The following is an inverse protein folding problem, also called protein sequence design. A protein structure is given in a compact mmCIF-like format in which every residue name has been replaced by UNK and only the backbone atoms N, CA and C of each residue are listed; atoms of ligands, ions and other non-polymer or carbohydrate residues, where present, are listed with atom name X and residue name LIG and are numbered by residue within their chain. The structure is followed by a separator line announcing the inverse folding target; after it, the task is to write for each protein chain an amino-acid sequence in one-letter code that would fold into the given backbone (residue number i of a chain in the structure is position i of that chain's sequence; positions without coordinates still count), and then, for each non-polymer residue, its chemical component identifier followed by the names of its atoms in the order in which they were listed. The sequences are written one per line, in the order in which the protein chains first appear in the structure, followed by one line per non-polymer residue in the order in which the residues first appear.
data_IF_605426620752
#
_entry.id   IF_605426620752
#
_cell.length_a   1.000
_cell.length_b   1.000
_cell.length_c   1.000
_cell.angle_alpha   90.00
_cell.angle_beta   90.00
_cell.angle_gamma   90.00
#
_symmetry.space_group_name_H-M   'P 1'
#
loop_
_entity.id
_entity.type
_entity.pdbx_description
1 polymer ?
#
# COMPACT_ATOMS: atom_id res chain seq x y z
N UNK A 1 -26.21 27.68 -20.78
CA UNK A 1 -27.42 27.32 -21.56
C UNK A 1 -28.42 27.91 -20.55
N UNK A 2 -30.03 28.01 -21.75
CA UNK A 2 -31.25 28.22 -21.38
C UNK A 2 -31.96 27.37 -20.51
N UNK A 3 -31.37 26.52 -21.04
CA UNK A 3 -32.17 24.91 -20.03
C UNK A 3 -31.57 23.86 -19.16
N UNK A 4 -30.45 24.46 -18.85
CA UNK A 4 -28.99 23.76 -17.97
C UNK A 4 -29.60 23.63 -16.91
N UNK A 5 -29.66 22.95 -15.83
CA UNK A 5 -29.34 22.57 -14.46
C UNK A 5 -28.29 23.39 -13.54
N UNK A 6 -28.78 23.75 -12.48
CA UNK A 6 -27.41 24.53 -11.55
C UNK A 6 -27.75 23.64 -10.38
N UNK A 7 -26.69 22.94 -9.68
CA UNK A 7 -26.22 22.98 -8.57
C UNK A 7 -24.68 23.44 -8.22
N UNK A 8 -24.83 23.34 -6.94
CA UNK A 8 -23.46 23.70 -6.31
C UNK A 8 -22.68 22.46 -5.32
N UNK A 9 -21.60 22.97 -5.93
CA UNK A 9 -20.50 21.21 -5.30
C UNK A 9 -20.00 22.69 -4.37
N UNK A 10 -19.57 21.70 -2.63
CA UNK A 10 -19.27 22.11 -1.72
C UNK A 10 -17.90 21.19 -1.58
N UNK A 11 -16.99 21.76 -1.11
CA UNK A 11 -15.57 21.39 -0.31
C UNK A 11 -15.01 22.12 0.59
N UNK A 12 -14.30 21.87 1.04
CA UNK A 12 -13.39 22.31 2.58
C UNK A 12 -14.41 22.79 3.49
N UNK A 13 -15.47 21.90 3.89
CA UNK A 13 -16.03 22.29 5.40
C UNK A 13 -17.65 23.10 4.59
N UNK A 14 -17.44 23.56 3.23
CA UNK A 14 -18.58 24.29 2.66
C UNK A 14 -17.64 25.91 2.89
N UNK A 15 -16.59 25.81 2.38
CA UNK A 15 -15.78 27.29 2.00
C UNK A 15 -15.78 27.89 0.85
N UNK A 16 -15.45 26.37 0.16
CA UNK A 16 -15.04 26.50 -1.40
C UNK A 16 -16.42 26.23 -2.11
N UNK A 17 -16.86 26.93 -2.55
CA UNK A 17 -18.25 26.95 -2.91
C UNK A 17 -18.09 26.89 -4.75
N UNK A 18 -18.30 25.78 -5.53
CA UNK A 18 -18.37 25.76 -7.19
C UNK A 18 -19.85 25.60 -7.90
N UNK A 19 -20.04 26.87 -8.39
CA UNK A 19 -21.16 26.09 -9.10
C UNK A 19 -21.47 25.69 -10.46
N UNK A 20 -22.37 24.73 -10.57
CA UNK A 20 -22.09 23.73 -11.70
C UNK A 20 -23.62 23.42 -12.32
N UNK A 21 -23.17 23.25 -13.78
CA UNK A 21 -24.44 23.02 -14.44
C UNK A 21 -24.08 21.75 -15.34
N UNK A 22 -25.67 21.21 -14.94
CA UNK A 22 -25.81 20.05 -15.93
C UNK A 22 -26.27 20.56 -17.40
N UNK A 23 -25.31 19.54 -17.95
CA UNK A 23 -25.95 19.44 -19.40
C UNK A 23 -26.75 18.85 -20.36
N UNK A 24 -27.13 19.13 -21.36
CA UNK A 24 -27.55 18.35 -22.31
C UNK A 24 -26.56 17.94 -23.37
N UNK A 25 -26.36 16.76 -24.13
CA UNK A 25 -26.15 16.34 -25.13
C UNK A 25 -27.00 16.70 -26.46
N UNK A 26 -26.41 16.26 -27.77
CA UNK A 26 -27.01 16.76 -28.92
C UNK A 26 -28.53 15.87 -29.21
N UNK A 27 -28.77 14.99 -28.22
CA UNK A 27 -29.77 14.08 -28.12
C UNK A 27 -31.13 14.63 -27.04
N UNK A 28 -30.53 15.65 -26.48
CA UNK A 28 -31.40 16.52 -25.20
C UNK A 28 -31.58 16.20 -24.17
N UNK A 29 -30.85 15.07 -23.86
CA UNK A 29 -30.31 13.96 -22.52
C UNK A 29 -29.29 14.72 -21.84
N UNK A 30 -29.84 14.62 -20.37
CA UNK A 30 -28.10 15.35 -19.46
C UNK A 30 -27.63 14.46 -19.34
N UNK A 31 -26.25 14.51 -19.90
CA UNK A 31 -25.11 13.32 -19.99
C UNK A 31 -23.71 13.81 -19.27
N UNK A 32 -23.45 15.36 -18.96
CA UNK A 32 -22.44 15.69 -18.34
C UNK A 32 -22.86 17.38 -17.34
N UNK A 33 -21.81 17.04 -16.41
CA UNK A 33 -21.64 18.83 -15.58
C UNK A 33 -20.42 19.11 -16.45
N UNK A 34 -20.53 20.70 -15.88
CA UNK A 34 -19.84 21.46 -15.92
C UNK A 34 -19.31 22.48 -14.47
N UNK A 35 -18.08 22.53 -14.07
CA UNK A 35 -17.99 22.83 -13.11
C UNK A 35 -17.33 24.29 -13.06
N UNK A 36 -17.74 25.79 -12.76
CA UNK A 36 -16.86 26.42 -12.64
C UNK A 36 -16.37 27.41 -11.52
N UNK A 37 -15.39 28.39 -11.59
CA UNK A 37 -14.85 28.68 -10.07
C UNK A 37 -15.55 29.71 -9.36
N UNK A 38 -16.21 30.35 -10.50
CA UNK A 38 -17.38 31.10 -9.68
C UNK A 38 -18.66 31.45 -10.60
N UNK A 39 -19.69 32.43 -10.38
CA UNK A 39 -20.79 32.88 -11.41
C UNK A 39 -20.06 33.51 -12.36
N UNK A 40 -18.92 34.23 -12.79
CA UNK A 40 -18.56 35.41 -13.49
C UNK A 40 -17.68 34.53 -14.52
N UNK A 41 -17.09 33.07 -13.97
CA UNK A 41 -15.86 32.43 -14.86
C UNK A 41 -17.00 32.27 -16.28
N UNK A 42 -16.13 32.93 -17.44
CA UNK A 42 -16.59 31.89 -18.61
C UNK A 42 -16.73 30.90 -19.77
N UNK A 43 -15.28 30.20 -18.96
CA UNK A 43 -15.13 28.82 -18.87
C UNK A 43 -15.24 27.97 -17.97
N UNK A 44 -15.69 26.75 -17.65
CA UNK A 44 -15.39 25.96 -16.64
C UNK A 44 -13.97 25.18 -16.38
N UNK A 45 -13.84 25.31 -15.23
CA UNK A 45 -12.57 24.03 -14.79
C UNK A 45 -12.45 22.92 -15.69
N UNK A 46 -13.30 22.36 -15.42
CA UNK A 46 -13.81 20.86 -15.99
C UNK A 46 -15.34 20.61 -16.51
N UNK A 47 -14.91 19.71 -17.59
CA UNK A 47 -16.11 19.50 -17.99
C UNK A 47 -16.44 17.84 -17.77
N UNK A 48 -17.33 17.33 -16.94
CA UNK A 48 -17.24 15.72 -16.66
C UNK A 48 -18.78 15.06 -17.40
N UNK A 49 -18.37 13.85 -18.61
CA UNK A 49 -19.40 13.19 -18.40
C UNK A 49 -19.27 11.92 -18.08
N UNK A 50 -20.83 11.68 -17.82
CA UNK A 50 -21.33 10.26 -17.00
C UNK A 50 -20.13 9.13 -16.87
N UNK A 51 -20.11 8.49 -16.67
CA UNK A 51 -19.02 7.59 -16.27
C UNK A 51 -17.48 7.53 -16.87
N UNK A 52 -17.43 8.82 -17.41
CA UNK A 52 -15.45 9.22 -17.56
C UNK A 52 -14.48 9.92 -16.33
N UNK A 53 -13.91 9.73 -16.12
CA UNK A 53 -13.00 9.94 -14.91
C UNK A 53 -11.55 10.81 -15.34
N UNK A 54 -12.36 11.84 -15.06
CA UNK A 54 -10.76 13.09 -15.37
C UNK A 54 -10.03 13.40 -13.78
N UNK A 55 -8.63 13.61 -14.60
CA UNK A 55 -7.73 13.41 -13.71
C UNK A 55 -7.22 14.64 -13.67
N UNK A 56 -6.17 15.41 -13.08
CA UNK A 56 -5.02 16.48 -13.40
C UNK A 56 -6.36 17.39 -13.05
N UNK A 57 -7.12 17.63 -12.40
CA UNK A 57 -8.24 19.20 -11.93
C UNK A 57 -7.61 19.86 -11.26
N UNK A 58 -7.01 21.30 -11.70
CA UNK A 58 -6.50 21.57 -10.73
C UNK A 58 -7.20 22.64 -10.00
N UNK A 59 -7.65 23.17 -8.81
CA UNK A 59 -8.23 23.75 -8.25
C UNK A 59 -7.83 24.23 -6.79
N UNK A 60 -8.40 25.44 -6.06
CA UNK A 60 -7.97 25.70 -4.74
C UNK A 60 -8.38 25.09 -3.78
N UNK A 61 -8.16 24.80 -2.96
CA UNK A 61 -8.78 24.27 -1.72
C UNK A 61 -8.08 24.81 -0.73
N UNK A 62 -9.00 25.10 0.67
CA UNK A 62 -8.72 25.54 1.76
C UNK A 62 -8.13 25.07 2.47
N UNK A 63 -6.82 25.33 3.14
CA UNK A 63 -6.56 24.02 3.96
C UNK A 63 -6.00 25.58 5.42
N UNK A 64 -6.49 25.36 6.19
CA UNK A 64 -6.41 26.08 7.52
C UNK A 64 -6.58 27.64 7.14
N UNK A 65 -7.42 27.94 6.52
CA UNK A 65 -7.39 29.41 6.06
C UNK A 65 -6.40 29.74 4.88
N UNK A 66 -5.69 29.41 4.22
CA UNK A 66 -5.29 29.65 2.99
C UNK A 66 -5.56 28.74 2.01
N UNK A 67 -5.86 29.54 0.82
CA UNK A 67 -6.14 28.95 -0.54
C UNK A 67 -4.95 28.42 -1.28
N UNK A 68 -4.71 26.79 -1.20
CA UNK A 68 -3.84 26.31 -2.30
C UNK A 68 -4.22 25.81 -3.07
N UNK A 69 -3.31 25.62 -4.15
CA UNK A 69 -3.70 24.92 -5.97
C UNK A 69 -3.65 23.46 -5.33
N UNK A 70 -4.48 22.71 -5.92
CA UNK A 70 -4.86 21.55 -5.54
C UNK A 70 -4.81 20.52 -7.04
N UNK A 71 -4.44 19.33 -7.31
CA UNK A 71 -4.89 18.36 -8.04
C UNK A 71 -6.25 17.52 -7.54
N UNK A 72 -6.93 17.43 -7.94
CA UNK A 72 -8.11 16.70 -7.87
C UNK A 72 -8.46 15.31 -9.64
N UNK A 73 -9.05 14.66 -9.41
CA UNK A 73 -9.88 13.68 -9.76
C UNK A 73 -10.70 13.69 -9.47
N UNK A 74 -11.64 13.50 -10.61
CA UNK A 74 -13.50 13.28 -10.31
C UNK A 74 -13.77 12.65 -11.38
N UNK A 75 -15.10 11.80 -11.38
CA UNK A 75 -16.30 11.04 -12.20
C UNK A 75 -17.68 11.09 -11.57
N UNK A 76 -18.48 11.63 -12.45
CA UNK A 76 -19.82 11.58 -12.36
C UNK A 76 -20.09 9.97 -12.42
N UNK A 77 -20.64 9.30 -11.57
CA UNK A 77 -20.77 7.71 -11.56
C UNK A 77 -22.07 7.64 -11.95
N UNK A 78 -23.25 9.00 -11.64
CA UNK A 78 -24.83 8.57 -12.01
C UNK A 78 -24.96 10.06 -12.53
N UNK A 79 -25.54 9.84 -13.32
CA UNK A 79 -27.02 11.42 -13.97
C UNK A 79 -28.15 10.99 -14.41
N UNK A 80 -29.36 11.19 -13.70
CA UNK A 80 -30.31 10.80 -14.12
C UNK A 80 -30.89 11.69 -15.27
N UNK A 81 -31.22 11.05 -16.39
CA UNK A 81 -31.13 11.99 -18.05
C UNK A 81 -32.48 12.97 -17.70
N UNK A 82 -33.09 13.00 -17.04
CA UNK A 82 -33.83 14.72 -16.40
C UNK A 82 -33.35 15.15 -15.57
N UNK A 83 -31.63 15.35 -15.31
CA UNK A 83 -31.18 15.88 -14.60
C UNK A 83 -30.93 16.52 -13.13
N UNK A 84 -32.65 15.53 -11.92
CA UNK A 84 -32.96 15.63 -11.18
C UNK A 84 -32.06 15.25 -9.94
N UNK A 85 -30.85 14.11 -10.44
CA UNK A 85 -30.01 13.47 -9.80
C UNK A 85 -28.37 13.36 -10.41
N UNK A 86 -27.67 13.63 -9.51
CA UNK A 86 -25.83 13.85 -9.62
C UNK A 86 -25.15 12.53 -8.43
N UNK A 87 -24.87 11.73 -8.99
CA UNK A 87 -23.84 10.96 -8.19
C UNK A 87 -22.55 11.11 -8.40
N UNK A 88 -21.45 12.01 -7.75
CA UNK A 88 -20.24 12.38 -7.81
C UNK A 88 -18.89 11.83 -7.26
N UNK A 89 -18.03 11.44 -7.85
CA UNK A 89 -17.35 10.91 -6.68
C UNK A 89 -15.71 12.20 -7.03
N UNK A 90 -15.34 12.65 -6.02
CA UNK A 90 -14.17 13.34 -6.08
C UNK A 90 -12.93 12.94 -4.88
N UNK A 91 -12.21 12.95 -5.66
CA UNK A 91 -11.36 12.43 -4.84
C UNK A 91 -10.54 12.75 -3.58
N UNK A 92 -8.80 12.73 -2.54
CA UNK A 92 -8.70 13.62 -1.83
C UNK A 92 -7.87 14.61 -2.79
N UNK A 93 -7.54 15.73 -2.47
CA UNK A 93 -6.70 16.95 -3.04
C UNK A 93 -5.22 16.92 -2.78
N UNK A 94 -4.55 16.77 -3.68
CA UNK A 94 -3.38 16.64 -3.75
C UNK A 94 -2.37 18.17 -4.11
N UNK A 95 -1.81 18.95 -3.19
CA UNK A 95 -0.96 20.24 -2.81
C UNK A 95 -0.16 20.25 -4.23
N UNK A 96 -0.29 20.58 -5.18
CA UNK A 96 0.59 20.87 -6.34
C UNK A 96 2.27 22.01 -6.31
N UNK A 97 1.98 22.49 -5.10
CA UNK A 97 3.48 23.04 -4.67
C UNK A 97 3.91 22.08 -4.11
N UNK A 98 3.54 21.70 -3.60
CA UNK A 98 4.05 20.80 -2.14
C UNK A 98 5.58 19.77 -2.42
N UNK A 99 7.14 20.56 -2.63
CA UNK A 99 8.34 20.01 -2.79
C UNK A 99 8.51 18.65 -2.07
N UNK A 100 8.38 18.63 -0.90
CA UNK A 100 9.06 18.49 0.31
C UNK A 100 10.19 16.90 -0.04
N UNK A 101 9.24 16.27 -0.85
CA UNK A 101 9.40 14.74 -1.09
C UNK A 101 10.69 14.68 -2.37
N UNK A 102 10.60 15.83 -3.04
CA UNK A 102 11.16 16.37 -4.77
C UNK A 102 12.58 16.37 -4.21
N UNK A 103 13.62 16.25 -4.52
CA UNK A 103 14.90 16.62 -4.45
C UNK A 103 15.64 15.81 -5.99
N UNK A 104 16.30 16.99 -6.51
CA UNK A 104 15.99 18.29 -6.26
C UNK A 104 14.97 19.22 -7.06
N UNK A 105 14.71 20.30 -5.85
CA UNK A 105 13.23 20.53 -6.13
C UNK A 105 12.71 20.98 -7.78
N UNK A 106 13.60 21.69 -8.72
CA UNK A 106 12.95 22.00 -9.68
C UNK A 106 12.41 20.70 -10.43
N UNK A 107 12.85 19.46 -10.05
CA UNK A 107 11.88 18.43 -10.93
C UNK A 107 10.49 18.11 -10.61
N UNK A 108 9.93 19.14 -9.54
CA UNK A 108 8.40 19.10 -9.57
C UNK A 108 7.70 19.88 -10.64
N UNK A 109 8.15 20.87 -10.90
CA UNK A 109 8.09 22.01 -11.78
C UNK A 109 7.93 21.38 -12.96
N UNK A 110 9.49 20.68 -13.83
CA UNK A 110 9.22 20.49 -14.57
C UNK A 110 8.43 19.28 -14.69
N UNK A 111 8.25 18.43 -13.66
CA UNK A 111 7.06 17.60 -14.02
C UNK A 111 5.82 17.66 -14.34
N UNK A 112 5.17 19.18 -13.27
CA UNK A 112 4.24 19.83 -13.36
C UNK A 112 4.03 20.34 -14.87
N UNK A 113 4.80 20.90 -15.29
CA UNK A 113 4.78 21.78 -16.75
C UNK A 113 4.37 20.84 -18.10
N UNK A 114 5.36 19.42 -17.97
CA UNK A 114 5.76 18.53 -19.21
C UNK A 114 5.09 17.71 -19.29
N UNK A 115 4.39 17.32 -18.30
CA UNK A 115 3.48 15.67 -17.63
C UNK A 115 2.30 16.23 -17.33
N UNK A 116 2.06 17.19 -16.44
CA UNK A 116 1.18 17.47 -15.52
C UNK A 116 1.31 17.16 -14.19
N UNK A 117 0.04 17.64 -13.04
CA UNK A 117 0.17 17.59 -11.53
C UNK A 117 0.44 15.89 -11.45
N UNK A 118 0.94 15.90 -10.36
CA UNK A 118 -0.04 14.00 -9.54
C UNK A 118 -1.03 13.76 -9.43
N UNK A 119 -1.15 12.70 -9.87
CA UNK A 119 -2.31 12.76 -9.72
C UNK A 119 -3.12 11.79 -8.48
N UNK A 120 -4.31 11.93 -8.08
CA UNK A 120 -5.16 11.43 -6.65
C UNK A 120 -5.54 10.08 -7.09
N UNK A 121 -4.90 9.21 -6.17
CA UNK A 121 -5.44 7.74 -6.05
C UNK A 121 -6.83 7.84 -5.28
N UNK A 122 -7.75 6.60 -5.43
CA UNK A 122 -8.49 6.01 -4.34
C UNK A 122 -7.86 5.15 -3.18
N UNK A 123 -8.06 5.27 -2.11
CA UNK A 123 -7.43 4.24 -0.77
C UNK A 123 -9.24 4.06 -0.13
N UNK A 124 -10.10 3.93 -0.41
CA UNK A 124 -11.65 3.61 0.30
C UNK A 124 -11.72 3.06 -0.44
N UNK A 125 -13.12 2.02 -0.48
CA UNK A 125 -14.15 1.55 -1.42
C UNK A 125 -14.23 -0.03 -1.60
N UNK A 126 -13.02 -0.60 -0.86
CA UNK A 126 -12.77 -1.81 -1.38
C UNK A 126 -13.60 -2.97 -1.45
N UNK A 127 -14.44 -2.87 -0.34
CA UNK A 127 -16.03 -4.10 -0.35
C UNK A 127 -16.77 -3.72 -1.31
N UNK A 128 -17.16 -2.54 -1.65
CA UNK A 128 -17.88 -2.25 -2.69
C UNK A 128 -17.52 -2.31 -4.08
N UNK A 129 -17.36 -3.57 -4.54
CA UNK A 129 -17.62 -3.97 -6.35
C UNK A 129 -17.60 -2.94 -7.40
N UNK A 130 -19.10 -2.36 -7.19
CA UNK A 130 -18.82 -1.06 -7.92
C UNK A 130 -18.04 0.03 -7.61
N UNK A 131 -18.01 0.36 -6.59
CA UNK A 131 -16.76 1.07 -6.16
C UNK A 131 -15.47 0.86 -6.83
N UNK A 132 -14.98 -0.02 -6.31
CA UNK A 132 -13.69 -0.91 -7.17
C UNK A 132 -13.81 -0.42 -8.29
N UNK A 133 -14.62 -0.62 -9.30
CA UNK A 133 -14.02 -1.05 -10.64
C UNK A 133 -14.93 0.57 -11.48
N UNK A 134 -15.81 1.07 -10.69
CA UNK A 134 -15.96 2.48 -10.75
C UNK A 134 -15.12 3.73 -10.78
N UNK A 135 -14.20 3.54 -9.65
CA UNK A 135 -13.42 4.79 -8.81
C UNK A 135 -12.00 3.84 -8.74
N UNK A 136 -12.03 3.02 -7.38
CA UNK A 136 -10.47 2.56 -7.45
C UNK A 136 -9.61 2.27 -8.29
N UNK A 137 -9.83 1.26 -9.20
CA UNK A 137 -9.53 0.76 -10.67
C UNK A 137 -8.99 2.16 -11.50
N UNK A 138 -9.68 2.83 -12.00
CA UNK A 138 -9.32 3.88 -13.08
C UNK A 138 -8.18 4.85 -12.48
N UNK A 139 -8.85 5.22 -11.14
CA UNK A 139 -7.89 5.97 -10.18
C UNK A 139 -6.41 5.82 -10.23
N UNK A 140 -6.08 4.80 -9.99
CA UNK A 140 -4.92 3.75 -10.35
C UNK A 140 -4.09 4.01 -11.40
N UNK A 141 -5.52 3.54 -12.52
CA UNK A 141 -4.52 3.60 -14.06
C UNK A 141 -4.39 4.99 -14.37
N UNK A 142 -4.49 5.67 -13.66
CA UNK A 142 -4.66 7.22 -14.36
C UNK A 142 -3.30 8.12 -13.23
N UNK A 143 -3.15 7.19 -12.24
CA UNK A 143 -1.92 7.48 -11.56
C UNK A 143 -0.44 6.51 -12.56
N UNK A 144 -0.93 5.54 -12.22
CA UNK A 144 0.53 4.78 -12.75
C UNK A 144 0.66 4.84 -14.36
N UNK A 145 0.06 5.37 -14.78
CA UNK A 145 0.02 6.28 -16.82
C UNK A 145 0.83 7.51 -15.96
N UNK A 146 0.10 7.96 -15.69
CA UNK A 146 0.84 9.42 -15.37
C UNK A 146 2.57 9.46 -14.89
N UNK A 147 2.94 8.35 -13.64
CA UNK A 147 3.85 8.02 -13.45
C UNK A 147 5.14 7.57 -14.08
N UNK A 148 4.45 6.76 -15.01
CA UNK A 148 5.26 6.53 -16.40
C UNK A 148 6.05 7.17 -17.32
N UNK A 149 4.67 8.63 -17.58
CA UNK A 149 5.06 9.62 -18.11
C UNK A 149 6.93 10.36 -17.56
N UNK A 150 5.72 10.58 -16.20
CA UNK A 150 6.68 11.13 -15.64
C UNK A 150 8.32 10.90 -15.26
N UNK A 151 8.43 9.53 -15.12
CA UNK A 151 9.60 9.14 -15.23
C UNK A 151 10.41 9.21 -16.56
N UNK A 152 9.37 8.13 -17.75
CA UNK A 152 9.99 8.30 -19.06
C UNK A 152 10.26 9.85 -19.41
N UNK A 153 9.80 11.07 -19.08
CA UNK A 153 10.18 12.49 -19.59
C UNK A 153 11.57 12.60 -18.93
N UNK A 154 11.67 12.08 -17.58
CA UNK A 154 13.14 12.13 -16.98
C UNK A 154 14.56 11.56 -17.30
N UNK A 155 13.97 10.36 -17.86
CA UNK A 155 14.78 9.68 -18.39
C UNK A 155 15.35 9.79 -19.80
N UNK A 156 14.68 10.71 -20.39
CA UNK A 156 14.97 11.17 -21.74
C UNK A 156 15.13 12.99 -21.76
N UNK A 157 15.08 13.55 -20.48
CA UNK A 157 15.32 14.96 -20.64
C UNK A 157 16.61 14.81 -19.97
N UNK A 158 17.21 13.92 -19.10
CA UNK A 158 18.50 13.96 -17.67
C UNK A 158 19.00 12.97 -18.10
N UNK A 159 20.58 13.10 -18.18
CA UNK A 159 21.43 11.81 -18.11
C UNK A 159 21.56 11.07 -16.64
N UNK A 160 20.35 10.40 -16.66
CA UNK A 160 20.71 9.15 -15.35
C UNK A 160 21.04 7.79 -16.14
N UNK A 161 21.87 7.49 -15.20
CA UNK A 161 22.37 5.96 -15.31
C UNK A 161 21.75 5.39 -14.74
N UNK A 162 20.92 5.06 -13.26
CA UNK A 162 20.12 4.09 -12.69
C UNK A 162 19.03 5.07 -12.10
N UNK A 163 17.93 4.14 -12.44
CA UNK A 163 16.71 5.18 -12.02
C UNK A 163 15.61 3.79 -10.86
N UNK A 164 15.56 4.22 -10.61
CA UNK A 164 14.82 3.27 -8.91
C UNK A 164 13.49 3.90 -8.86
N UNK A 165 12.38 3.17 -9.38
CA UNK A 165 10.74 3.15 -9.21
C UNK A 165 10.47 2.53 -8.45
N UNK A 166 9.00 2.96 -7.52
CA UNK A 166 8.31 1.73 -7.01
C UNK A 166 6.61 2.42 -7.37
N UNK A 167 6.13 1.24 -7.71
CA UNK A 167 4.59 1.52 -8.07
C UNK A 167 4.02 1.05 -6.95
N UNK A 168 2.90 1.85 -6.47
CA UNK A 168 2.37 0.88 -4.99
C UNK A 168 0.79 0.17 -5.16
N UNK A 169 0.44 0.18 -6.58
CA UNK A 169 -0.87 -0.26 -6.68
C UNK A 169 -1.55 -1.41 -6.60
N UNK A 170 -0.49 -2.17 -6.32
CA UNK A 170 -0.93 -3.72 -6.14
C UNK A 170 -1.07 -4.04 -4.54
N UNK A 171 0.42 -3.48 -3.83
CA UNK A 171 0.17 -3.39 -2.21
C UNK A 171 -1.06 -2.82 -1.89
N UNK A 172 -1.37 -1.49 -2.56
CA UNK A 172 -2.77 -0.77 -2.32
C UNK A 172 -4.23 -1.56 -2.53
N UNK A 173 -4.11 -1.86 -3.27
CA UNK A 173 -5.19 -2.73 -3.99
C UNK A 173 -5.38 -3.82 -2.80
N UNK A 174 -4.05 -4.94 -3.00
CA UNK A 174 -4.22 -6.17 -1.73
C UNK A 174 -5.10 -5.85 -0.31
N UNK A 175 -4.22 -4.12 0.11
CA UNK A 175 -4.94 -3.76 1.36
C UNK A 175 -6.49 -3.56 1.61
N UNK A 176 -6.95 -3.07 -0.05
CA UNK A 176 -8.44 -2.88 0.01
C UNK A 176 -8.85 -4.24 -0.16
N UNK A 177 -8.83 -5.09 -0.93
CA UNK A 177 -9.73 -6.11 -0.93
C UNK A 177 -9.09 -8.04 -1.89
N UNK A 178 -7.95 -7.76 -0.89
CA UNK A 178 -7.05 -8.98 -1.31
C UNK A 178 -8.08 -10.31 -0.52
N UNK A 179 -8.57 -9.94 1.10
CA UNK A 179 -8.90 -11.19 1.89
C UNK A 179 -10.17 -11.21 1.31
N UNK A 180 -10.97 -10.46 0.31
CA UNK A 180 -12.51 -10.75 -0.11
C UNK A 180 -12.01 -11.69 -0.98
N UNK A 181 -11.19 -11.91 -1.75
CA UNK A 181 -11.27 -12.86 -2.67
C UNK A 181 -10.92 -14.43 -2.59
N UNK A 182 -11.48 -14.69 -1.27
CA UNK A 182 -11.85 -15.66 -0.72
C UNK A 182 -13.23 -15.66 0.06
N UNK A 183 -14.38 -16.43 0.17
CA UNK A 183 -15.51 -16.70 0.61
C UNK A 183 -14.91 -16.93 2.28
N UNK A 184 -15.09 -16.30 3.24
CA UNK A 184 -15.05 -16.10 4.50
C UNK A 184 -16.31 -15.36 5.51
N UNK A 185 -16.47 -16.68 6.39
CA UNK A 185 -18.18 -15.61 6.86
C UNK A 185 -18.07 -14.16 7.01
N UNK A 186 -16.96 -13.80 7.58
CA UNK A 186 -16.95 -12.22 7.82
C UNK A 186 -17.67 -11.17 6.39
N UNK A 187 -16.78 -11.69 5.37
CA UNK A 187 -17.34 -11.21 4.18
C UNK A 187 -18.48 -11.92 3.15
N UNK A 188 -18.75 -12.63 3.57
CA UNK A 188 -19.66 -13.60 3.08
C UNK A 188 -20.66 -12.72 2.21
N UNK A 189 -20.89 -11.53 2.58
CA UNK A 189 -21.86 -10.40 1.19
C UNK A 189 -20.79 -10.04 0.07
N UNK A 190 -20.15 -10.30 0.12
CA UNK A 190 -18.83 -9.85 -1.15
C UNK A 190 -18.76 -10.86 -1.70
N UNK A 191 -18.19 -10.90 -3.07
CA UNK A 191 -18.16 -12.39 -4.10
C UNK A 191 -16.84 -12.32 -4.40
N UNK A 192 -16.62 -13.08 -3.74
CA UNK A 192 -15.38 -14.13 -4.30
C UNK A 192 -14.76 -13.97 -5.77
N UNK A 193 -15.23 -14.36 -6.62
CA UNK A 193 -14.52 -14.42 -8.10
C UNK A 193 -14.93 -13.27 -8.81
N UNK A 194 -15.90 -12.14 -7.91
CA UNK A 194 -15.21 -10.42 -8.55
C UNK A 194 -14.27 -9.90 -7.54
N UNK A 195 -14.11 -10.41 -6.78
CA UNK A 195 -12.71 -9.60 -6.37
C UNK A 195 -11.57 -10.73 -7.05
N UNK A 196 -11.51 -11.51 -7.14
CA UNK A 196 -10.30 -12.55 -7.90
C UNK A 196 -10.12 -11.74 -9.20
N UNK A 197 -10.75 -11.00 -9.82
CA UNK A 197 -11.47 -10.63 -10.75
C UNK A 197 -10.60 -9.45 -10.92
N UNK A 198 -11.22 -8.39 -9.72
CA UNK A 198 -9.90 -7.21 -9.41
C UNK A 198 -8.84 -7.20 -9.38
N UNK A 199 -8.16 -8.61 -8.89
CA UNK A 199 -6.80 -8.88 -8.73
C UNK A 199 -5.96 -8.83 -10.16
N UNK A 200 -6.77 -9.87 -10.96
CA UNK A 200 -6.35 -9.91 -12.15
C UNK A 200 -6.21 -8.50 -12.80
N UNK A 201 -7.31 -7.80 -12.54
CA UNK A 201 -7.30 -6.57 -13.73
C UNK A 201 -5.62 -5.47 -12.79
N UNK A 202 -5.50 -5.65 -11.76
CA UNK A 202 -4.60 -4.72 -11.19
C UNK A 202 -2.77 -5.20 -11.33
N UNK A 203 -3.04 -6.74 -11.87
CA UNK A 203 -1.96 -7.31 -12.43
C UNK A 203 -1.87 -7.09 -14.16
N UNK A 204 -2.51 -6.54 -14.51
CA UNK A 204 -2.76 -6.41 -16.28
C UNK A 204 -2.52 -4.66 -16.12
N UNK A 205 -3.01 -4.19 -15.24
CA UNK A 205 -2.48 -2.41 -14.66
C UNK A 205 -0.78 -2.66 -14.60
N UNK A 206 -0.46 -3.14 -13.83
CA UNK A 206 0.88 -3.09 -13.85
C UNK A 206 1.91 -3.44 -14.66
N UNK A 207 1.12 -4.63 -15.33
CA UNK A 207 1.93 -5.30 -16.79
C UNK A 207 2.40 -4.20 -17.79
N UNK A 208 1.32 -3.21 -18.20
CA UNK A 208 1.04 -1.95 -18.78
C UNK A 208 1.51 -1.02 -18.31
N UNK A 209 2.34 -0.78 -17.10
CA UNK A 209 3.02 0.47 -16.66
C UNK A 209 4.26 -0.10 -16.75
N UNK A 210 4.57 -1.92 -16.71
CA UNK A 210 6.13 -2.45 -16.97
C UNK A 210 6.42 -1.88 -18.53
N UNK A 211 5.04 -2.54 -19.21
CA UNK A 211 5.37 -2.00 -20.97
C UNK A 211 5.53 -0.25 -21.27
N UNK A 212 5.75 0.54 -20.71
CA UNK A 212 5.93 1.46 -20.69
C UNK A 212 7.10 2.09 -21.08
N UNK A 213 8.26 0.88 -20.27
CA UNK A 213 9.96 1.63 -19.85
C UNK A 213 10.55 0.48 -20.77
N UNK A 214 9.74 -0.62 -21.19
CA UNK A 214 10.57 -1.60 -22.15
C UNK A 214 11.51 -1.27 -23.15
N UNK A 215 10.95 -0.14 -24.02
CA UNK A 215 11.71 0.40 -24.98
C UNK A 215 13.15 0.74 -24.83
N UNK A 216 13.52 1.15 -23.49
CA UNK A 216 14.73 1.22 -22.96
C UNK A 216 15.91 0.21 -23.01
N UNK A 217 14.89 -1.39 -23.33
CA UNK A 217 16.51 -2.29 -23.36
C UNK A 217 16.60 -2.31 -24.83
N UNK A 218 16.03 -1.66 -25.47
CA UNK A 218 16.65 -1.51 -27.01
C UNK A 218 17.11 -0.11 -27.15
N UNK A 219 17.30 0.65 -26.27
CA UNK A 219 18.21 1.71 -25.61
C UNK A 219 19.68 1.25 -24.82
N UNK A 220 19.61 0.09 -24.40
CA UNK A 220 20.71 -0.72 -24.09
C UNK A 220 20.70 -0.54 -22.75
N UNK A 221 19.27 -0.44 -21.69
CA UNK A 221 19.15 -0.39 -20.76
C UNK A 221 19.36 -1.94 -20.37
N UNK A 222 19.33 -2.10 -18.77
CA UNK A 222 19.38 -3.17 -18.13
C UNK A 222 17.83 -2.96 -17.11
N UNK A 223 16.87 -3.71 -17.13
CA UNK A 223 15.77 -3.13 -16.32
C UNK A 223 15.56 -4.74 -15.47
N UNK A 224 15.14 -4.54 -14.24
CA UNK A 224 15.38 -5.48 -13.08
C UNK A 224 14.13 -4.91 -12.46
N UNK A 225 13.00 -5.94 -12.43
CA UNK A 225 11.63 -5.93 -11.54
C UNK A 225 11.88 -7.11 -10.68
N UNK A 226 11.42 -6.29 -9.14
CA UNK A 226 11.96 -7.14 -8.06
C UNK A 226 10.67 -6.59 -7.50
N UNK A 227 10.31 -7.46 -6.52
CA UNK A 227 9.18 -7.20 -5.26
C UNK A 227 9.72 -6.85 -4.04
N UNK A 228 9.17 -5.86 -3.08
CA UNK A 228 10.03 -6.39 -1.73
C UNK A 228 8.98 -7.28 -0.89
N UNK A 229 8.00 -7.78 -1.08
CA UNK A 229 7.20 -8.80 -0.78
C UNK A 229 5.80 -8.95 -1.89
N UNK A 230 5.65 -10.18 -1.45
CA UNK A 230 4.38 -10.69 -2.64
C UNK A 230 2.99 -10.34 -1.44
N UNK A 231 1.69 -11.02 -1.82
CA UNK A 231 0.88 -10.31 -1.16
C UNK A 231 -0.24 -12.00 -1.31
N UNK A 232 -0.47 -12.08 -0.14
CA UNK A 232 -1.61 -13.51 0.17
C UNK A 232 -3.39 -13.27 0.06
N UNK A 233 -3.83 -14.04 -0.39
CA UNK A 233 -5.12 -14.38 0.10
C UNK A 233 -5.30 -15.00 1.22
N UNK A 234 -5.53 -14.60 2.77
CA UNK A 234 -5.68 -15.32 3.80
C UNK A 234 -6.22 -16.74 3.70
N UNK A 235 -6.24 -17.71 4.17
CA UNK A 235 -7.27 -18.87 4.27
C UNK A 235 -7.70 -18.62 5.74
N UNK A 236 -7.75 -18.10 6.70
CA UNK A 236 -8.52 -18.17 7.53
C UNK A 236 -8.49 -16.75 7.79
N UNK A 237 -9.51 -16.41 9.64
CA UNK A 237 -9.91 -14.68 10.01
C UNK A 237 -8.83 -15.11 10.85
N UNK A 238 -8.01 -13.85 10.66
CA UNK A 238 -6.40 -13.81 11.49
C UNK A 238 -6.89 -12.90 13.01
N UNK A 239 -6.83 -14.03 14.32
CA UNK A 239 -7.11 -13.16 15.38
C UNK A 239 -5.75 -12.20 15.13
N UNK A 240 -6.10 -11.02 16.69
CA UNK A 240 -5.21 -10.08 16.31
C UNK A 240 -4.36 -10.32 17.21
N UNK A 241 -3.16 -10.46 16.42
CA UNK A 241 -2.04 -10.39 16.64
C UNK A 241 -0.88 -10.66 15.12
N UNK A 242 -0.14 -9.89 15.52
CA UNK A 242 0.97 -10.00 14.01
C UNK A 242 0.70 -8.84 13.42
N UNK A 243 -0.35 -7.56 13.75
CA UNK A 243 -0.64 -6.50 12.91
C UNK A 243 0.19 -5.63 13.01
N UNK A 244 0.52 -4.59 11.90
CA UNK A 244 1.51 -3.85 12.01
C UNK A 244 1.34 -2.13 12.70
N UNK A 245 0.02 -2.10 12.57
CA UNK A 245 -1.57 -0.75 13.46
C UNK A 245 -1.10 -0.73 14.67
N UNK A 246 0.06 -0.05 15.36
CA UNK A 246 -0.52 -0.29 16.58
C UNK A 246 -0.22 -1.22 17.48
N UNK A 247 -0.93 -1.50 18.89
CA UNK A 247 -0.54 -2.45 19.44
C UNK A 247 -1.98 -3.43 19.40
N UNK A 248 -1.64 -4.96 19.05
CA UNK A 248 -2.35 -6.00 19.31
C UNK A 248 -2.91 -6.55 20.64
N UNK A 249 -4.00 -6.81 21.16
CA UNK A 249 -4.36 -6.58 22.99
C UNK A 249 -5.20 -8.07 22.57
N UNK A 250 -5.53 -8.67 21.51
CA UNK A 250 -6.04 -9.58 22.11
C UNK A 250 -5.58 -11.09 22.51
N UNK A 251 -4.52 -11.33 21.76
CA UNK A 251 -3.97 -12.99 22.08
C UNK A 251 -2.84 -13.02 23.18
N UNK A 252 -2.20 -11.42 23.51
CA UNK A 252 -1.53 -10.85 24.88
C UNK A 252 -2.50 -11.05 26.00
N UNK A 253 -4.00 -10.50 25.72
CA UNK A 253 -4.52 -10.35 26.97
C UNK A 253 -5.04 -12.03 27.84
N UNK A 254 -5.34 -12.81 26.06
CA UNK A 254 -5.76 -14.06 26.64
C UNK A 254 -5.14 -15.10 27.10
N UNK A 255 -3.37 -14.91 26.67
CA UNK A 255 -2.77 -15.18 27.73
C UNK A 255 -2.49 -14.74 29.13
N UNK A 256 -2.81 -13.86 29.21
CA UNK A 256 -2.12 -12.54 30.35
C UNK A 256 -1.28 -12.06 30.26
N UNK A 257 -0.45 -11.58 29.59
CA UNK A 257 0.19 -10.80 29.32
C UNK A 257 0.24 -9.10 29.48
N UNK A 258 -0.94 -9.16 28.63
CA UNK A 258 -1.24 -7.18 28.48
C UNK A 258 -2.86 -7.05 29.12
N UNK A 259 -2.67 -6.49 30.10
CA UNK A 259 -3.58 -5.78 31.00
C UNK A 259 -4.29 -4.47 30.44
N UNK A 260 -5.82 -4.66 30.00
CA UNK A 260 -6.66 -3.64 29.80
C UNK A 260 -6.93 -2.96 31.11
N UNK A 261 -6.84 -1.72 31.59
CA UNK A 261 -7.89 -1.30 32.14
C UNK A 261 -9.28 -1.26 32.34
N UNK A 262 -10.06 -1.29 32.95
CA UNK A 262 -11.85 -2.02 33.48
C UNK A 262 -12.28 -0.31 33.82
N UNK A 263 -13.66 -0.12 33.38
CA UNK A 263 -14.63 0.68 33.90
C UNK A 263 -15.41 -0.12 35.09
N UNK A 264 -16.11 0.79 36.00
CA UNK A 264 -17.03 0.48 37.08
C UNK A 264 -18.18 -0.92 36.58
N UNK A 265 -18.05 -1.09 35.30
CA UNK A 265 -18.67 -2.25 34.60
C UNK A 265 -17.90 -3.59 34.53
N UNK A 266 -16.65 -3.56 34.87
CA UNK A 266 -15.77 -4.49 33.99
C UNK A 266 -15.48 -4.74 32.79
N UNK A 267 -15.52 -3.63 32.02
CA UNK A 267 -15.58 -3.71 30.62
C UNK A 267 -13.95 -3.31 30.58
N UNK A 268 -13.34 -3.58 29.45
CA UNK A 268 -12.60 -2.78 29.19
C UNK A 268 -12.50 -2.00 28.35
N UNK A 269 -11.39 -0.70 28.87
CA UNK A 269 -11.03 0.64 28.54
C UNK A 269 -10.09 0.61 27.13
N UNK A 270 -9.94 1.66 26.37
CA UNK A 270 -9.04 1.62 25.33
C UNK A 270 -8.10 2.34 26.06
N UNK A 271 -7.26 1.56 27.27
CA UNK A 271 -6.15 1.88 28.05
C UNK A 271 -5.48 0.84 28.52
N UNK A 272 -4.13 0.53 28.77
CA UNK A 272 -3.73 -0.31 29.03
C UNK A 272 -3.31 0.24 30.62
N UNK A 273 -3.43 -1.41 31.54
CA UNK A 273 -3.12 -0.98 32.59
C UNK A 273 -1.45 -1.41 33.22
N UNK A 274 -0.56 -0.58 32.71
CA UNK A 274 0.56 -0.87 32.78
C UNK A 274 1.67 -1.23 34.36
N UNK A 275 1.15 -0.89 35.31
CA UNK A 275 1.31 -1.60 36.16
C UNK A 275 0.53 -3.43 36.58
N UNK A 276 0.13 -3.38 35.57
CA UNK A 276 -0.08 -5.18 35.27
C UNK A 276 0.67 -5.90 34.27
N UNK A 277 0.57 -5.12 33.49
CA UNK A 277 0.82 -5.36 31.82
C UNK A 277 2.99 -5.72 31.62
N UNK A 278 2.98 -7.36 31.79
CA UNK A 278 4.29 -7.50 31.72
C UNK A 278 4.63 -8.23 30.44
N UNK A 279 4.04 -8.29 29.20
CA UNK A 279 4.78 -7.77 27.56
C UNK A 279 3.38 -7.27 26.89
N UNK A 280 3.73 -6.52 25.83
CA UNK A 280 2.70 -6.42 24.55
C UNK A 280 3.38 -6.74 23.32
N UNK A 281 2.69 -7.05 22.22
CA UNK A 281 2.97 -7.10 21.16
C UNK A 281 2.48 -6.33 20.18
N UNK A 282 3.27 -5.62 19.64
CA UNK A 282 3.35 -4.33 18.70
C UNK A 282 4.30 -4.40 17.33
N UNK A 283 4.24 -3.44 16.67
CA UNK A 283 5.21 -3.42 15.29
C UNK A 283 5.01 -4.71 14.52
N UNK A 284 3.80 -5.43 14.13
CA UNK A 284 4.15 -6.69 13.16
C UNK A 284 4.28 -7.66 14.37
N UNK A 285 5.07 -8.24 13.96
CA UNK A 285 6.00 -9.47 14.67
C UNK A 285 6.92 -9.41 15.75
N UNK A 286 6.88 -8.42 16.84
CA UNK A 286 7.77 -8.60 17.88
C UNK A 286 6.93 -7.72 19.11
N UNK A 287 7.07 -8.94 20.14
CA UNK A 287 6.60 -8.84 21.36
C UNK A 287 7.84 -7.94 22.56
N UNK A 288 7.30 -7.20 22.98
CA UNK A 288 8.45 -6.51 23.87
C UNK A 288 7.26 -6.41 25.42
N UNK A 289 8.61 -7.20 25.93
CA UNK A 289 8.32 -7.15 27.66
C UNK A 289 8.95 -6.00 28.35
N UNK A 290 8.01 -5.85 29.33
CA UNK A 290 7.64 -4.34 30.11
C UNK A 290 8.61 -4.13 30.77
N UNK A 291 10.01 -3.85 30.57
CA UNK A 291 11.16 -4.24 31.24
C UNK A 291 11.91 -2.61 32.09
N UNK A 292 11.89 -3.15 33.44
CA UNK A 292 12.62 -2.15 34.70
C UNK A 292 13.60 -1.30 33.62
N UNK A 293 13.86 -0.01 34.11
CA UNK A 293 14.77 0.96 33.42
C UNK A 293 15.16 0.56 32.30
N UNK A 294 14.22 -0.01 31.18
CA UNK A 294 14.44 0.16 29.57
C UNK A 294 12.73 1.32 29.41
N UNK A 295 11.51 0.47 29.53
CA UNK A 295 10.34 1.17 29.02
C UNK A 295 9.77 1.91 30.43
N UNK A 296 8.65 2.70 29.83
CA UNK A 296 8.33 3.90 31.21
C UNK A 296 8.16 3.24 32.43
N UNK A 297 7.40 2.46 31.88
CA UNK A 297 6.24 1.92 33.12
C UNK A 297 6.39 0.22 34.06
N UNK A 298 7.85 0.13 33.05
CA UNK A 298 8.67 -1.43 32.93
C UNK A 298 8.20 -1.68 34.70
N UNK A 299 8.17 -3.03 34.89
CA UNK A 299 7.41 -3.82 35.62
C UNK A 299 8.30 -5.27 35.98
N UNK A 300 9.04 -5.81 34.82
CA UNK A 300 10.00 -6.94 35.09
C UNK A 300 11.16 -6.74 35.34
N UNK A 301 11.94 -7.33 36.41
CA UNK A 301 12.83 -7.17 36.44
C UNK A 301 13.83 -7.67 35.56
N UNK A 302 15.02 -7.19 34.56
CA UNK A 302 15.80 -7.88 34.01
C UNK A 302 16.47 -9.06 34.54
N UNK A 303 16.61 -9.63 35.39
CA UNK A 303 16.77 -10.85 35.92
C UNK A 303 15.96 -11.74 35.65
N UNK A 304 14.83 -11.54 35.46
CA UNK A 304 13.47 -12.44 35.27
C UNK A 304 13.25 -12.12 33.95
N UNK A 305 13.63 -11.66 32.83
CA UNK A 305 13.35 -11.83 31.34
C UNK A 305 13.56 -12.92 30.75
N UNK A 306 14.84 -13.50 30.99
CA UNK A 306 15.28 -14.70 30.45
C UNK A 306 13.58 -16.15 30.41
N UNK A 307 13.10 -15.89 32.00
CA UNK A 307 12.44 -16.96 31.96
C UNK A 307 10.90 -16.74 31.56
N UNK A 308 10.50 -15.45 31.72
CA UNK A 308 9.45 -14.51 31.11
C UNK A 308 9.25 -15.14 29.37
N UNK A 309 10.76 -14.48 28.91
CA UNK A 309 10.81 -14.98 27.03
C UNK A 309 10.54 -16.70 26.90
N UNK A 310 11.05 -17.42 28.16
CA UNK A 310 10.85 -18.77 27.71
C UNK A 310 9.32 -19.15 28.20
N UNK A 311 8.48 -18.33 28.67
CA UNK A 311 7.27 -18.62 29.43
C UNK A 311 6.55 -18.25 27.87
N UNK A 312 6.94 -17.42 27.52
CA UNK A 312 6.05 -16.42 26.49
C UNK A 312 5.75 -17.02 24.91
N UNK A 313 7.06 -17.64 24.66
CA UNK A 313 7.44 -18.57 23.55
C UNK A 313 6.44 -20.16 23.69
N UNK A 314 6.47 -20.97 24.55
CA UNK A 314 5.48 -21.78 25.22
C UNK A 314 4.28 -21.13 25.03
N UNK A 315 3.34 -20.24 25.86
CA UNK A 315 1.96 -20.39 25.05
C UNK A 315 1.70 -19.59 24.31
N UNK A 316 2.91 -18.84 23.72
CA UNK A 316 2.51 -19.09 22.21
C UNK A 316 2.31 -19.89 21.07
N UNK A 317 3.17 -20.80 21.10
CA UNK A 317 2.76 -22.01 20.45
C UNK A 317 2.56 -23.16 20.86
N UNK A 318 1.23 -22.84 22.43
CA UNK A 318 0.46 -23.58 22.49
C UNK A 318 -0.99 -23.15 22.46
N UNK A 319 -1.16 -21.24 22.00
CA UNK A 319 -2.33 -20.40 21.56
C UNK A 319 -3.00 -21.40 20.24
N UNK A 320 -4.18 -21.59 20.85
CA UNK A 320 -4.90 -22.28 19.39
C UNK A 320 -6.22 -20.87 19.24
N UNK A 321 -6.63 -20.83 17.93
CA UNK A 321 -7.43 -20.36 17.59
C UNK A 321 -9.22 -21.08 17.83
N UNK A 322 -9.56 -20.38 18.19
CA UNK A 322 -11.32 -20.93 19.03
C UNK A 322 -12.01 -21.53 18.26
N UNK A 323 -12.18 -21.39 16.55
CA UNK A 323 -12.90 -21.64 15.56
C UNK A 323 -12.26 -23.13 14.66
N UNK A 324 -10.87 -23.12 14.53
CA UNK A 324 -10.67 -24.25 13.59
C UNK A 324 -9.63 -24.81 14.58
N UNK A 325 -9.30 -24.55 15.88
CA UNK A 325 -8.23 -25.18 16.86
C UNK A 325 -7.11 -25.28 16.20
N UNK A 326 -6.38 -24.45 15.34
CA UNK A 326 -5.44 -24.91 14.68
C UNK A 326 -4.50 -23.98 15.49
N UNK A 327 -3.28 -23.86 15.24
CA UNK A 327 -2.32 -23.03 15.70
C UNK A 327 -1.76 -21.91 15.12
N UNK A 328 -1.95 -20.96 15.93
CA UNK A 328 -1.48 -19.59 15.31
C UNK A 328 -0.30 -19.06 15.15
N UNK A 329 0.46 -19.33 15.91
CA UNK A 329 2.32 -19.09 15.83
C UNK A 329 2.41 -19.94 14.51
N UNK A 330 3.54 -19.64 14.36
CA UNK A 330 4.56 -20.43 13.22
C UNK A 330 5.66 -20.55 13.71
N UNK A 331 6.32 -19.54 14.07
CA UNK A 331 8.08 -19.60 14.67
C UNK A 331 7.95 -18.47 15.79
N UNK A 332 8.37 -18.51 16.86
CA UNK A 332 8.59 -17.65 18.15
C UNK A 332 10.46 -17.86 18.51
N UNK A 333 11.12 -16.73 18.42
CA UNK A 333 12.30 -16.25 18.72
C UNK A 333 12.58 -15.46 19.59
N UNK A 334 13.82 -15.88 20.57
CA UNK A 334 14.22 -14.73 21.32
C UNK A 334 14.67 -13.73 20.43
N UNK A 335 14.80 -12.13 20.83
CA UNK A 335 15.83 -11.31 19.78
C UNK A 335 17.42 -11.49 19.43
N UNK A 336 18.10 -12.51 19.89
CA UNK A 336 19.50 -12.40 19.97
C UNK A 336 20.05 -14.09 19.17
N UNK A 337 18.69 -14.74 19.01
CA UNK A 337 18.00 -15.70 18.25
C UNK A 337 17.73 -15.70 17.12
N UNK A 338 17.11 -14.88 16.50
CA UNK A 338 16.62 -13.51 15.24
C UNK A 338 17.17 -13.00 14.39
N UNK A 339 19.13 -13.09 14.68
CA UNK A 339 19.92 -12.80 13.31
C UNK A 339 19.80 -14.00 12.57
N UNK A 340 19.57 -15.33 12.55
CA UNK A 340 19.52 -15.81 11.40
C UNK A 340 18.35 -16.16 10.54
N UNK A 341 17.17 -14.87 10.95
CA UNK A 341 16.47 -14.28 10.04
C UNK A 341 16.88 -12.68 9.15
N UNK A 342 17.76 -12.07 10.58
CA UNK A 342 18.00 -10.85 10.14
C UNK A 342 16.61 -9.67 11.06
N UNK A 343 15.75 -10.20 11.47
CA UNK A 343 14.80 -9.85 12.39
C UNK A 343 15.47 -9.11 14.15
N UNK A 344 16.37 -9.54 14.34
CA UNK A 344 17.19 -8.77 15.43
C UNK A 344 17.46 -7.40 15.83
N UNK A 345 17.67 -6.90 16.92
CA UNK A 345 18.56 -5.55 17.09
C UNK A 345 18.06 -4.79 18.32
N UNK A 346 18.52 -3.91 18.27
CA UNK A 346 18.26 -2.54 19.73
C UNK A 346 17.04 -2.35 19.47
N UNK A 347 16.20 -1.97 18.37
CA UNK A 347 14.97 -1.85 18.02
C UNK A 347 13.68 -2.55 18.29
N UNK A 348 14.23 -3.95 17.91
CA UNK A 348 12.78 -4.95 17.71
C UNK A 348 12.64 -5.86 19.39
N UNK A 349 11.77 -6.16 19.17
CA UNK A 349 11.24 -6.87 20.15
C UNK A 349 12.05 -7.77 20.78
N UNK A 350 12.15 -8.21 22.58
CA UNK A 350 11.94 -9.18 22.97
C UNK A 350 12.41 -10.29 22.30
N UNK A 351 10.89 -11.05 22.00
CA UNK A 351 10.78 -12.19 20.89
C UNK A 351 9.82 -11.20 19.98
N UNK A 352 10.54 -12.18 18.82
CA UNK A 352 10.17 -12.23 17.61
C UNK A 352 9.40 -13.34 17.09
N UNK A 353 7.96 -13.13 16.43
CA UNK A 353 7.17 -14.56 16.03
C UNK A 353 6.89 -14.45 14.45
N UNK A 354 6.07 -15.01 13.80
CA UNK A 354 5.07 -15.51 12.75
C UNK A 354 3.73 -15.86 13.07
N UNK A 355 2.86 -15.32 12.25
CA UNK A 355 1.72 -16.12 12.29
C UNK A 355 1.83 -17.23 11.33
N UNK A 356 1.26 -18.50 11.91
CA UNK A 356 0.73 -19.88 10.85
C UNK A 356 0.53 -19.48 9.59
N UNK A 357 0.62 -20.23 8.97
CA UNK A 357 0.37 -19.84 7.26
C UNK A 357 -1.09 -19.55 6.92
N UNK A 358 -1.86 -20.67 7.68
CA UNK A 358 -3.14 -20.54 7.24
C UNK A 358 -3.64 -19.22 7.88
N UNK A 359 -3.37 -18.50 8.77
CA UNK A 359 -3.87 -17.24 9.74
C UNK A 359 -3.32 -15.76 8.98
N UNK A 360 -2.33 -16.56 8.32
CA UNK A 360 -1.62 -14.73 7.53
C UNK A 360 -2.47 -13.61 6.77
N UNK A 361 -2.61 -12.52 7.11
CA UNK A 361 -3.67 -11.47 6.40
C UNK A 361 -3.32 -11.24 5.04
N UNK A 362 -2.38 -10.57 4.39
CA UNK A 362 -1.88 -10.74 3.49
C UNK A 362 -0.08 -10.35 3.14
N UNK A 363 0.69 -9.70 4.21
CA UNK A 363 2.17 -9.20 4.59
C UNK A 363 2.02 -8.96 5.33
N UNK A 364 3.35 -9.75 5.82
CA UNK A 364 4.09 -8.34 6.72
C UNK A 364 4.31 -10.05 8.48
N UNK A 365 2.77 -10.55 8.36
CA UNK A 365 2.84 -11.17 9.48
C UNK A 365 3.15 -12.54 9.34
N UNK A 366 3.67 -13.05 8.49
CA UNK A 366 4.09 -14.63 7.76
C UNK A 366 5.59 -14.89 7.49
N UNK A 367 6.23 -15.98 7.45
CA UNK A 367 7.45 -16.07 6.19
C UNK A 367 7.02 -15.68 4.92
N UNK A 368 8.26 -15.59 4.04
CA UNK A 368 8.04 -15.38 3.08
C UNK A 368 7.98 -16.34 1.93
N UNK A 369 8.05 -17.64 3.00
CA UNK A 369 7.79 -18.68 1.97
C UNK A 369 5.95 -19.00 2.41
N UNK A 370 5.22 -18.05 2.89
CA UNK A 370 3.73 -18.76 3.51
C UNK A 370 2.83 -17.89 2.00
N UNK A 371 1.88 -19.35 1.71
CA UNK A 371 0.95 -19.20 0.46
C UNK A 371 -0.06 -18.82 1.12
N UNK A 372 -0.83 -18.32 0.30
CA UNK A 372 -2.32 -18.24 0.71
C UNK A 372 -3.80 -19.05 -0.48
N UNK A 373 -4.95 -18.51 -0.22
CA UNK A 373 -5.31 -19.05 -1.43
C UNK A 373 -5.31 -18.28 -2.87
N UNK A 374 -6.11 -19.15 -3.73
CA UNK A 374 -5.55 -18.32 -5.06
C UNK A 374 -4.29 -18.23 -5.67
N UNK A 375 -3.76 -19.25 -5.38
CA UNK A 375 -2.21 -19.14 -6.18
C UNK A 375 -1.44 -17.88 -5.45
N UNK A 376 -1.58 -17.50 -4.07
CA UNK A 376 -1.28 -15.88 -3.65
C UNK A 376 0.06 -16.57 -2.66
N UNK A 377 0.93 -15.60 -2.57
CA UNK A 377 2.17 -15.83 -1.50
C UNK A 377 2.58 -14.11 -1.27
N UNK A 378 3.19 -14.44 0.18
CA UNK A 378 4.35 -13.47 0.33
C UNK A 378 5.60 -13.57 -0.58
N UNK A 379 5.74 -14.23 -1.11
CA UNK A 379 7.18 -14.50 -1.94
C UNK A 379 7.65 -13.40 -2.93
N UNK A 380 8.50 -12.58 -3.35
CA UNK A 380 8.57 -11.71 -3.51
C UNK A 380 9.09 -12.23 -5.29
N UNK A 381 8.93 -11.61 -6.34
CA UNK A 381 9.14 -11.91 -7.60
C UNK A 381 10.87 -11.00 -7.56
N UNK A 382 11.52 -11.43 -8.92
CA UNK A 382 12.67 -11.60 -9.57
C UNK A 382 12.50 -11.41 -10.80
N UNK A 383 12.84 -10.58 -11.70
CA UNK A 383 13.11 -10.38 -13.31
C UNK A 383 13.68 -9.55 -13.86
N UNK A 384 15.44 -10.25 -14.56
CA UNK A 384 16.12 -9.15 -14.83
C UNK A 384 15.93 -9.37 -16.69
N UNK A 385 16.64 -8.35 -17.25
CA UNK A 385 17.04 -8.27 -18.97
C UNK A 385 16.98 -7.15 -19.18
N UNK A 386 18.11 -7.55 -20.50
CA UNK A 386 18.88 -6.37 -21.02
C UNK A 386 20.75 -6.45 -20.87
N UNK A 387 21.52 -5.61 -21.14
CA UNK A 387 22.53 -5.31 -20.99
C UNK A 387 23.12 -6.17 -19.76
N UNK A 388 24.12 -7.19 -20.18
CA UNK A 388 25.01 -8.07 -19.08
C UNK A 388 24.26 -9.09 -18.37
N UNK A 389 22.71 -9.33 -18.67
CA UNK A 389 22.16 -10.39 -18.16
C UNK A 389 21.83 -11.45 -19.28
N UNK A 390 22.24 -12.65 -18.86
CA UNK A 390 21.79 -14.03 -19.54
C UNK A 390 20.37 -14.10 -20.38
N UNK A 391 20.05 -14.49 -22.25
CA UNK A 391 18.92 -14.56 -22.06
C UNK A 391 18.39 -15.91 -22.09
N UNK A 392 17.06 -16.23 -21.60
CA UNK A 392 16.17 -17.41 -21.79
C UNK A 392 16.93 -18.43 -20.61
N UNK A 393 17.22 -17.21 -19.28
CA UNK A 393 18.04 -18.47 -18.05
C UNK A 393 17.02 -17.77 -16.76
N UNK A 394 16.76 -19.57 -16.35
CA UNK A 394 16.06 -19.42 -15.09
C UNK A 394 17.28 -20.22 -14.35
N UNK A 395 17.90 -19.30 -13.22
CA UNK A 395 18.66 -19.63 -11.89
C UNK A 395 17.57 -20.41 -11.22
N UNK A 396 18.45 -21.52 -10.33
CA UNK A 396 18.13 -22.52 -9.31
C UNK A 396 19.05 -21.85 -8.19
N UNK A 397 19.16 -20.78 -8.01
CA UNK A 397 20.11 -20.14 -6.58
C UNK A 397 18.86 -19.88 -5.94
N UNK A 398 18.58 -20.07 -4.97
CA UNK A 398 17.53 -18.88 -4.03
C UNK A 398 18.49 -17.17 -3.82
N UNK A 399 17.64 -16.59 -4.48
CA UNK A 399 18.00 -15.35 -4.41
C UNK A 399 17.00 -14.77 -2.93
N UNK A 400 17.71 -13.56 -2.62
CA UNK A 400 17.80 -13.24 -1.29
C UNK A 400 17.77 -11.80 -1.90
N UNK A 401 16.57 -10.70 -1.07
CA UNK A 401 16.60 -9.44 -1.40
C UNK A 401 18.09 -8.59 -1.35
N UNK A 402 19.18 -8.94 -0.62
CA UNK A 402 20.61 -8.76 -0.05
C UNK A 402 21.40 -8.90 -1.05
N UNK A 403 20.96 -9.50 -2.24
CA UNK A 403 21.91 -9.96 -3.97
C UNK A 403 21.76 -8.92 -4.46
N UNK A 404 19.85 -7.78 -4.37
CA UNK A 404 19.85 -7.33 -5.09
C UNK A 404 20.91 -6.03 -5.41
N UNK A 405 21.27 -5.56 -4.27
CA UNK A 405 22.42 -4.21 -4.46
C UNK A 405 23.30 -4.46 -5.06
N UNK A 406 24.34 -5.60 -4.40
CA UNK A 406 25.48 -6.01 -5.07
C UNK A 406 25.34 -6.04 -6.20
N UNK A 407 24.56 -6.46 -6.87
CA UNK A 407 24.11 -7.13 -8.43
C UNK A 407 23.97 -6.23 -9.27
N UNK A 408 23.47 -5.03 -8.48
CA UNK A 408 23.35 -3.39 -9.77
C UNK A 408 24.30 -3.29 -9.77
N UNK A 409 25.50 -2.83 -8.25
CA UNK A 409 26.65 -2.28 -8.46
C UNK A 409 27.50 -3.25 -9.07
N UNK A 410 27.36 -4.27 -9.29
CA UNK A 410 28.51 -5.36 -10.55
C UNK A 410 27.81 -4.93 -11.60
N UNK A 411 26.92 -4.66 -12.01
CA UNK A 411 26.06 -4.26 -13.45
C UNK A 411 26.70 -3.08 -13.88
N UNK A 412 26.47 -2.00 -12.87
CA UNK A 412 26.85 -0.67 -13.46
C UNK A 412 28.18 -0.40 -13.00
N UNK A 413 29.28 -0.98 -12.47
CA UNK A 413 30.47 -1.11 -12.36
C UNK A 413 31.08 -0.23 -11.05
N UNK A 414 30.33 0.20 -10.51
CA UNK A 414 30.41 0.71 -9.32
C UNK A 414 30.85 0.31 -8.25
N UNK A 415 31.54 1.09 -6.86
CA UNK A 415 31.74 0.48 -5.77
C UNK A 415 30.75 -0.46 -5.38
N UNK A 416 31.23 -1.53 -4.18
CA UNK A 416 29.89 -2.36 -3.41
C UNK A 416 29.44 -1.09 -2.47
N UNK A 417 28.51 -1.85 -2.05
CA UNK A 417 27.65 -1.06 -0.61
C UNK A 417 28.81 -1.39 0.52
N UNK A 418 29.45 -0.72 1.55
CA UNK A 418 30.29 -1.22 2.55
C UNK A 418 29.98 -2.00 3.61
N UNK A 419 28.52 -2.33 3.99
CA UNK A 419 28.25 -3.19 4.80
C UNK A 419 26.79 -4.32 4.03
N UNK A 420 27.59 -4.80 2.72
CA UNK A 420 26.17 -5.65 2.10
C UNK A 420 26.74 -6.78 2.30
N UNK A 421 25.58 -7.21 2.93
CA UNK A 421 25.68 -8.67 2.88
C UNK A 421 25.28 -10.46 2.20
N UNK A 422 24.26 -9.57 1.41
CA UNK A 422 24.24 -10.21 0.16
C UNK A 422 25.55 -10.33 -0.92
N UNK A 423 25.58 -11.59 -1.76
CA UNK A 423 26.49 -11.70 -2.86
C UNK A 423 26.10 -11.00 -4.19
N UNK A 424 26.83 -10.31 -5.25
CA UNK A 424 26.28 -11.21 -6.66
C UNK A 424 25.81 -11.70 -7.25
N UNK A 425 24.38 -11.64 -7.75
CA UNK A 425 23.90 -13.00 -8.47
C UNK A 425 24.86 -13.28 -10.09
N UNK A 426 25.50 -13.90 -9.35
CA UNK A 426 26.58 -14.34 -10.17
C UNK A 426 25.96 -15.15 -11.42
N UNK A 427 25.27 -15.98 -11.49
CA UNK A 427 24.75 -16.87 -12.31
C UNK A 427 23.61 -16.60 -13.26
N UNK A 428 23.11 -15.13 -12.79
CA UNK A 428 22.23 -14.43 -14.23
C UNK A 428 23.32 -13.39 -14.95
N UNK A 429 24.65 -13.11 -14.68
CA UNK A 429 25.58 -12.52 -15.80
C UNK A 429 25.94 -13.06 -16.39
N UNK A 430 26.25 -12.49 -18.04
CA UNK A 430 26.83 -12.76 -18.90
C UNK A 430 28.65 -12.88 -18.13
N UNK A 431 29.07 -11.86 -17.62
CA UNK A 431 30.29 -11.46 -17.53
C UNK A 431 30.72 -12.50 -16.93
N UNK A 432 32.00 -13.81 -16.92
CA UNK A 432 32.57 -13.96 -15.51
C UNK A 432 33.35 -13.27 -14.85
N UNK A 433 33.36 -13.70 -13.20
CA UNK A 433 33.44 -12.65 -12.04
C UNK A 433 35.01 -13.65 -11.15
#
# INVERSE_FOLDING_TARGET
PADAKEFTILTSDGIVRRPTLILKNADGIYDRIAIYKNKKAESPIVVLEVGKMVSGIVDNINKEGVLKPACRTMKVLELSTDGTSVKLWISNALDIAQDKLWHPKELLKDIVENVGPVQPVSLVGGEDAYLVEKVYEPAWDAYSQWQAKALNHLIKKRDFQIVFTHLHNVDCAGHMFWHLAKNLERWSHCDAEVNQNFIRKFYIQTDKYIGEFLHLLDEGWTVLLLADHGLLVGEEFPPQIGEYGGMNVQVMQELGYTVMKKDENGKNLKEVDWEKTTAVQSRSNYIYINLKGRDAHGIVDPAGKYELERKLISDLYNYRDAKTGHRVIGIAMRNKDAVVLGTNGPQCGDITFTVDEGFSRLHGDGLSTTDGAFDTSVTPIFIAAGTGIKENFTTTRTIRQVDIAPTIATLVGVRMPAQCEGGPIYQILTEEF
#
